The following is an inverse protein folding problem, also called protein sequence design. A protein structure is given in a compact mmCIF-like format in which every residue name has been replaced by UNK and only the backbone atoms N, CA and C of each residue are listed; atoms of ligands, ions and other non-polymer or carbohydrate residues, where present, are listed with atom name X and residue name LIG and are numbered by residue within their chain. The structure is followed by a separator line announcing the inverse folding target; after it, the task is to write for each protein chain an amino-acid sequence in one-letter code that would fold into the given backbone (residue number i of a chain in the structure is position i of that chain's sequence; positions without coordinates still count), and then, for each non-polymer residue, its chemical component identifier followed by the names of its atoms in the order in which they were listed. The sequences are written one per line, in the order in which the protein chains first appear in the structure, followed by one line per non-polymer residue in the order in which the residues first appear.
data_IF_068351951995
#
_entry.id   IF_068351951995
#
_cell.length_a   1.000
_cell.length_b   1.000
_cell.length_c   1.000
_cell.angle_alpha   90.00
_cell.angle_beta   90.00
_cell.angle_gamma   90.00
#
_symmetry.space_group_name_H-M   'P 1'
#
loop_
_entity.id
_entity.type
_entity.pdbx_description
1 polymer ?
#
# COMPACT_ATOMS: atom_id res chain seq x y z
N UNK A 1 19.91 -15.47 58.82
CA UNK A 1 19.97 -13.56 59.53
C UNK A 1 19.49 -12.55 57.91
N UNK A 2 18.15 -12.31 57.85
CA UNK A 2 17.76 -11.36 57.04
C UNK A 2 18.00 -10.11 57.70
N UNK A 3 18.67 -8.94 57.68
CA UNK A 3 18.70 -7.43 57.77
C UNK A 3 17.31 -7.01 57.87
N UNK A 4 16.71 -6.55 58.94
CA UNK A 4 15.06 -5.98 58.76
C UNK A 4 15.38 -4.58 59.03
N UNK A 5 16.32 -3.55 58.34
CA UNK A 5 16.20 -2.59 58.36
C UNK A 5 16.93 -1.89 56.71
N UNK A 6 17.34 -2.94 55.62
CA UNK A 6 17.31 -2.59 54.33
C UNK A 6 15.88 -2.33 54.08
N UNK A 7 15.34 -0.81 53.61
CA UNK A 7 14.36 -0.22 53.43
C UNK A 7 14.64 0.13 51.87
N UNK A 8 15.70 -0.35 51.10
CA UNK A 8 15.84 -0.09 50.20
C UNK A 8 14.97 -0.19 49.19
N UNK A 9 14.55 0.88 48.20
CA UNK A 9 13.25 0.73 47.16
C UNK A 9 13.53 -0.38 46.31
N UNK A 10 13.10 -1.67 46.37
CA UNK A 10 13.54 -2.67 45.01
C UNK A 10 14.00 -1.52 43.47
N UNK A 11 15.33 -2.09 42.92
CA UNK A 11 15.28 -2.02 42.00
C UNK A 11 14.48 -1.65 40.73
N UNK A 12 14.13 -0.38 40.53
CA UNK A 12 13.35 -0.67 38.98
C UNK A 12 13.89 -1.16 38.01
N UNK A 13 12.95 -2.01 37.59
CA UNK A 13 13.15 -3.41 36.50
C UNK A 13 13.54 -2.60 35.33
N UNK A 14 14.67 -2.52 34.66
CA UNK A 14 14.59 -1.26 33.41
C UNK A 14 13.89 -2.38 32.24
N UNK A 15 13.32 -2.17 31.72
CA UNK A 15 13.22 -3.11 30.41
C UNK A 15 13.76 -2.88 29.17
N UNK A 16 14.42 -3.56 28.36
CA UNK A 16 14.86 -3.38 27.33
C UNK A 16 14.15 -3.08 26.33
N UNK A 17 14.63 -2.33 25.72
CA UNK A 17 13.88 -1.43 24.00
C UNK A 17 13.24 -2.61 23.23
N UNK A 18 14.60 -4.07 23.36
CA UNK A 18 14.52 -4.93 22.34
C UNK A 18 13.71 -5.81 23.00
N UNK A 19 13.98 -6.11 24.00
CA UNK A 19 12.99 -7.25 24.71
C UNK A 19 12.24 -6.85 25.75
N UNK A 20 11.35 -6.18 25.44
CA UNK A 20 10.11 -4.96 26.80
C UNK A 20 9.03 -6.43 26.82
N UNK A 21 8.42 -6.53 28.34
CA UNK A 21 7.68 -7.75 28.70
C UNK A 21 7.10 -8.29 28.01
N UNK A 22 6.10 -7.37 26.45
CA UNK A 22 5.08 -8.14 25.87
C UNK A 22 6.40 -8.98 24.39
N UNK A 23 7.19 -8.24 24.22
CA UNK A 23 8.10 -9.17 23.12
C UNK A 23 8.54 -10.72 23.87
N UNK A 24 8.78 -10.46 25.73
CA UNK A 24 9.68 -11.56 26.22
C UNK A 24 8.30 -12.73 26.38
N UNK A 25 7.26 -12.42 26.57
CA UNK A 25 5.76 -12.88 26.89
C UNK A 25 5.33 -13.56 25.33
N UNK A 26 5.68 -12.89 24.18
CA UNK A 26 5.13 -13.50 23.22
C UNK A 26 5.96 -14.26 22.44
N UNK A 27 7.38 -14.02 22.91
CA UNK A 27 8.74 -15.23 22.79
C UNK A 27 8.27 -16.88 23.34
N UNK A 28 8.14 -16.43 24.67
CA UNK A 28 7.68 -17.67 25.67
C UNK A 28 6.43 -18.12 25.16
N UNK A 29 5.24 -17.51 24.98
CA UNK A 29 4.24 -18.17 24.32
C UNK A 29 4.46 -18.89 22.72
N UNK A 30 4.89 -18.15 21.94
CA UNK A 30 5.72 -18.54 20.74
C UNK A 30 5.91 -19.97 20.69
N UNK A 31 7.23 -20.33 21.85
CA UNK A 31 7.99 -21.08 21.99
C UNK A 31 7.17 -22.54 22.70
N UNK A 32 6.50 -22.63 23.38
CA UNK A 32 5.44 -23.01 24.14
C UNK A 32 3.97 -23.50 23.28
N UNK A 33 3.40 -22.83 22.83
CA UNK A 33 2.57 -23.45 21.76
C UNK A 33 2.92 -23.60 20.36
N UNK A 34 3.95 -23.36 19.66
CA UNK A 34 4.56 -23.49 18.51
C UNK A 34 3.80 -22.33 17.31
N UNK A 35 3.20 -21.57 18.24
CA UNK A 35 1.85 -20.75 16.92
C UNK A 35 2.65 -19.49 16.70
N UNK A 36 3.29 -18.78 15.54
CA UNK A 36 3.78 -17.48 14.97
C UNK A 36 2.49 -16.54 14.79
N UNK A 37 2.18 -15.21 15.14
CA UNK A 37 1.18 -14.47 15.11
C UNK A 37 1.32 -13.85 13.85
N UNK A 38 -0.48 -14.10 12.96
CA UNK A 38 -0.55 -13.51 11.72
C UNK A 38 -1.12 -12.46 12.66
N UNK A 39 -1.07 -10.76 12.43
CA UNK A 39 -1.08 -9.79 12.72
C UNK A 39 -1.35 -8.68 10.84
N UNK A 40 -2.22 -8.07 11.96
CA UNK A 40 -2.92 -6.79 10.54
C UNK A 40 -2.34 -5.67 11.61
N UNK A 41 -2.21 -4.40 10.99
CA UNK A 41 -1.90 -3.03 11.51
C UNK A 41 -0.57 -2.85 10.62
N UNK A 42 0.04 -1.40 10.73
CA UNK A 42 1.44 -0.79 10.57
C UNK A 42 2.59 -1.30 11.39
N UNK A 43 3.52 -0.27 11.17
CA UNK A 43 4.57 -0.79 12.84
C UNK A 43 4.15 -0.70 13.88
N UNK A 44 5.35 -0.83 14.94
CA UNK A 44 5.06 -1.01 16.36
C UNK A 44 6.14 0.24 16.76
N UNK A 45 6.80 0.17 15.82
CA UNK A 45 7.58 1.44 16.67
C UNK A 45 6.79 2.90 16.31
N UNK A 46 7.97 3.95 17.22
CA UNK A 46 7.23 5.03 17.39
C UNK A 46 8.25 5.83 16.11
N UNK A 47 7.40 6.12 15.27
CA UNK A 47 8.02 6.93 13.67
C UNK A 47 7.42 7.86 14.19
N UNK A 48 7.75 9.09 13.21
CA UNK A 48 7.75 10.20 12.99
C UNK A 48 6.41 10.73 12.88
N UNK A 49 6.20 11.54 12.91
CA UNK A 49 4.53 12.30 13.12
C UNK A 49 4.58 13.60 12.09
N UNK A 50 3.21 13.78 11.43
CA UNK A 50 3.21 15.30 10.78
C UNK A 50 3.60 16.62 12.08
N UNK A 51 3.19 15.90 13.40
CA UNK A 51 3.90 17.40 14.38
C UNK A 51 5.27 17.43 14.37
N UNK A 52 5.86 16.11 14.05
CA UNK A 52 7.81 16.42 13.75
C UNK A 52 7.99 17.23 12.99
N UNK A 53 7.28 17.84 12.12
CA UNK A 53 7.67 18.43 10.79
C UNK A 53 7.32 19.81 11.11
N UNK A 54 8.56 20.35 10.50
CA UNK A 54 8.28 21.67 10.53
C UNK A 54 8.22 22.66 9.00
N UNK A 55 7.13 22.89 8.69
CA UNK A 55 7.26 23.51 7.30
C UNK A 55 7.83 25.09 7.35
N UNK A 56 8.75 25.37 6.44
CA UNK A 56 9.44 26.57 6.47
C UNK A 56 8.47 27.36 5.57
N UNK A 57 8.19 28.55 6.18
CA UNK A 57 7.23 29.62 5.57
C UNK A 57 7.84 29.95 4.61
N UNK A 58 7.23 30.81 3.68
CA UNK A 58 7.95 31.80 2.56
C UNK A 58 8.63 32.62 2.79
N UNK A 59 9.54 33.54 2.25
CA UNK A 59 10.88 34.54 2.36
C UNK A 59 10.94 34.98 1.07
N UNK A 60 12.07 35.18 1.67
CA UNK A 60 13.07 35.84 0.05
C UNK A 60 13.62 35.33 -0.76
N UNK A 61 13.49 33.71 -0.38
CA UNK A 61 13.77 32.88 -2.04
C UNK A 61 12.68 32.58 -2.53
N UNK A 62 11.79 32.42 -1.52
CA UNK A 62 10.00 32.36 -2.41
C UNK A 62 9.06 33.27 -1.76
N UNK A 63 8.28 34.37 -2.44
CA UNK A 63 7.79 35.13 -1.83
C UNK A 63 6.30 34.14 -1.91
N UNK A 64 5.50 34.85 -0.61
CA UNK A 64 4.16 34.37 -0.18
C UNK A 64 3.38 34.66 -1.34
N UNK A 65 2.29 33.97 -1.63
CA UNK A 65 0.95 34.03 -2.47
C UNK A 65 -0.08 35.32 -1.54
N UNK A 66 -0.24 36.28 -2.95
CA UNK A 66 -1.31 37.39 -2.02
C UNK A 66 -2.58 36.62 -2.49
N UNK A 67 -3.56 36.03 -1.28
CA UNK A 67 -4.49 35.52 -1.20
C UNK A 67 -5.85 35.96 -2.02
N UNK A 68 -5.37 37.36 -2.22
CA UNK A 68 -6.65 37.71 -2.75
C UNK A 68 -6.54 37.89 -4.65
N UNK A 69 -5.30 37.91 -5.19
CA UNK A 69 -4.62 38.42 -6.62
C UNK A 69 -5.10 36.69 -6.69
N UNK A 70 -4.38 35.45 -6.15
CA UNK A 70 -3.74 34.50 -6.44
C UNK A 70 -4.68 33.04 -5.80
N UNK A 71 -4.59 32.04 -6.50
CA UNK A 71 -5.11 30.69 -5.31
C UNK A 71 -4.27 29.85 -5.35
N UNK A 72 -4.02 28.99 -4.34
CA UNK A 72 -3.39 28.11 -4.29
C UNK A 72 -4.28 26.83 -5.24
N UNK A 73 -3.80 26.16 -6.35
CA UNK A 73 -4.98 25.04 -6.48
C UNK A 73 -4.12 23.77 -6.01
N UNK A 74 -5.10 22.99 -5.80
CA UNK A 74 -4.70 21.88 -4.74
C UNK A 74 -4.73 20.49 -6.22
N UNK A 75 -5.55 20.74 -7.41
CA UNK A 75 -5.31 19.50 -8.74
C UNK A 75 -3.77 19.12 -8.92
N UNK A 76 -4.03 18.29 -9.51
CA UNK A 76 -2.75 17.49 -9.60
C UNK A 76 -2.90 16.62 -11.06
N UNK A 77 -2.22 16.28 -11.48
CA UNK A 77 -1.91 15.53 -12.80
C UNK A 77 -1.21 14.30 -12.63
N UNK A 78 -1.29 13.20 -12.91
CA UNK A 78 -0.50 11.69 -12.82
C UNK A 78 -0.27 11.24 -14.11
N UNK A 79 0.70 10.98 -14.73
CA UNK A 79 1.02 10.25 -15.52
C UNK A 79 0.76 10.85 -16.35
N UNK A 80 1.29 12.52 -17.06
CA UNK A 80 1.57 13.06 -18.28
C UNK A 80 2.09 12.60 -19.25
N UNK A 81 3.40 11.52 -18.77
CA UNK A 81 4.22 11.75 -19.72
C UNK A 81 4.80 10.75 -20.51
N UNK A 82 3.62 9.63 -20.41
CA UNK A 82 3.01 8.41 -21.39
C UNK A 82 2.12 7.76 -21.57
N UNK A 83 1.59 7.79 -20.84
CA UNK A 83 -0.08 7.69 -21.16
C UNK A 83 -1.03 8.98 -21.76
N UNK A 84 -1.74 8.60 -22.92
CA UNK A 84 -2.50 9.13 -23.43
C UNK A 84 -3.94 10.06 -22.94
N UNK A 85 -4.25 9.49 -21.72
CA UNK A 85 -5.04 9.83 -21.10
C UNK A 85 -4.54 9.75 -19.35
N UNK A 86 -3.70 10.67 -18.87
CA UNK A 86 -3.35 11.14 -17.68
C UNK A 86 -4.50 11.05 -16.68
N UNK A 87 -4.45 10.85 -15.15
CA UNK A 87 -5.31 10.94 -14.46
C UNK A 87 -5.35 12.31 -13.63
N UNK A 88 -6.40 13.04 -13.69
CA UNK A 88 -6.91 14.50 -13.01
C UNK A 88 -7.10 13.94 -12.24
N UNK A 89 -7.11 14.91 -10.77
CA UNK A 89 -7.57 14.68 -9.57
C UNK A 89 -8.02 15.87 -8.70
N UNK A 90 -8.63 16.62 -8.71
CA UNK A 90 -9.01 17.93 -7.55
C UNK A 90 -8.63 17.83 -6.31
N UNK A 91 -7.49 17.13 -5.66
CA UNK A 91 -6.91 17.04 -4.33
C UNK A 91 -5.83 16.15 -4.76
N UNK A 92 -4.82 16.29 -3.39
CA UNK A 92 -3.37 15.08 -3.85
C UNK A 92 -3.86 14.58 -2.69
N UNK A 93 -4.64 13.45 -2.92
CA UNK A 93 -4.86 12.79 -1.41
C UNK A 93 -5.84 11.58 -2.03
N UNK A 94 -5.25 10.40 -1.92
CA UNK A 94 -5.95 9.74 -2.90
C UNK A 94 -6.09 8.27 -1.51
N UNK A 95 -7.02 7.64 -2.02
CA UNK A 95 -6.82 6.06 -1.06
C UNK A 95 -6.47 4.57 -1.31
N UNK A 96 -5.70 4.70 -0.87
CA UNK A 96 -4.67 3.89 -1.19
C UNK A 96 -5.35 2.21 -1.16
N UNK A 97 -4.70 1.25 -2.01
CA UNK A 97 -5.29 -0.17 -1.95
C UNK A 97 -5.24 -0.97 -0.84
N UNK A 98 -6.53 -1.68 -1.18
CA UNK A 98 -7.22 -2.41 0.12
C UNK A 98 -7.97 -3.24 -0.40
N UNK A 99 -7.56 -5.15 -0.68
CA UNK A 99 -8.21 -5.91 -1.23
C UNK A 99 -9.50 -5.93 -0.62
N UNK A 100 -10.35 -6.73 -1.64
CA UNK A 100 -11.55 -6.89 -1.61
C UNK A 100 -11.74 -8.41 -1.10
N UNK A 101 -11.99 -8.56 0.26
CA UNK A 101 -11.51 -10.10 0.94
C UNK A 101 -10.68 -9.81 2.62
N UNK A 102 -9.85 -8.57 2.13
CA UNK A 102 -9.43 -7.54 3.19
C UNK A 102 -11.03 -6.74 3.66
N UNK A 103 -11.67 -5.70 3.18
CA UNK A 103 -12.74 -5.22 3.29
C UNK A 103 -13.92 -6.03 2.69
N UNK A 104 -15.19 -5.43 2.54
CA UNK A 104 -16.25 -6.07 2.75
C UNK A 104 -17.15 -5.11 1.59
N UNK A 105 -17.38 -5.80 0.58
CA UNK A 105 -18.00 -4.74 -1.00
C UNK A 105 -18.70 -3.63 -0.25
N UNK A 106 -19.25 -3.67 0.70
CA UNK A 106 -19.55 -2.66 1.19
C UNK A 106 -18.36 -1.59 1.73
N UNK A 107 -17.78 -1.74 2.65
CA UNK A 107 -16.38 -0.74 2.20
C UNK A 107 -15.74 -0.34 1.07
N UNK A 108 -15.99 -1.01 -0.02
CA UNK A 108 -15.48 -0.97 -1.36
C UNK A 108 -16.72 0.03 -2.44
N UNK A 109 -17.65 -0.24 -2.00
CA UNK A 109 -18.50 0.70 -2.40
C UNK A 109 -18.35 1.89 -1.52
N UNK A 110 -18.29 2.17 -0.37
CA UNK A 110 -18.48 3.57 0.32
C UNK A 110 -17.19 4.14 -0.23
N UNK A 111 -16.14 3.30 0.15
CA UNK A 111 -14.31 4.43 -0.70
C UNK A 111 -15.16 5.09 -1.66
N UNK A 112 -15.20 4.17 -2.74
CA UNK A 112 -15.53 4.51 -4.05
C UNK A 112 -16.75 5.80 -4.04
N UNK A 113 -17.66 5.98 -3.64
CA UNK A 113 -18.45 6.74 -3.37
C UNK A 113 -17.69 8.31 -3.19
N UNK A 114 -16.72 8.17 -1.89
CA UNK A 114 -16.13 9.24 -1.05
C UNK A 114 -15.21 9.66 -1.96
N UNK A 115 -14.66 8.99 -2.59
CA UNK A 115 -13.66 9.09 -3.44
C UNK A 115 -13.74 9.72 -4.36
N UNK A 116 -14.85 9.59 -5.45
CA UNK A 116 -16.00 10.76 -6.38
C UNK A 116 -16.54 11.79 -5.51
N UNK A 117 -17.12 11.72 -4.76
CA UNK A 117 -17.55 12.78 -3.63
C UNK A 117 -16.25 14.24 -3.68
N UNK A 118 -14.99 13.62 -3.59
CA UNK A 118 -13.87 14.45 -3.28
C UNK A 118 -13.31 14.56 -4.04
N UNK A 119 -13.39 14.14 -5.04
CA UNK A 119 -12.81 14.15 -6.72
C UNK A 119 -11.85 13.78 -6.54
N UNK A 120 -10.77 12.49 -6.28
CA UNK A 120 -9.82 11.48 -5.96
C UNK A 120 -10.02 10.18 -6.44
N UNK A 121 -8.82 9.69 -6.20
CA UNK A 121 -8.98 8.24 -6.78
C UNK A 121 -8.78 6.81 -5.53
N UNK A 122 -9.90 5.83 -5.77
CA UNK A 122 -9.04 4.56 -4.72
C UNK A 122 -8.27 3.72 -6.01
N UNK A 123 -7.92 2.90 -5.06
CA UNK A 123 -7.14 1.55 -5.62
C UNK A 123 -7.69 0.68 -5.38
N UNK A 124 -7.84 -0.58 -6.44
CA UNK A 124 -8.71 -1.83 -5.95
C UNK A 124 -7.56 -2.67 -4.81
N UNK A 125 -6.40 -2.98 -4.79
CA UNK A 125 -5.58 -3.92 -3.96
C UNK A 125 -5.07 -5.13 -4.37
N UNK A 126 -4.81 -6.15 -3.53
CA UNK A 126 -4.69 -7.26 -3.88
C UNK A 126 -5.74 -8.49 -4.19
N UNK A 127 -6.76 -7.93 -4.66
CA UNK A 127 -7.85 -8.56 -4.79
C UNK A 127 -8.99 -8.27 -5.97
N UNK A 128 -8.39 -7.72 -6.81
CA UNK A 128 -8.69 -7.41 -8.08
C UNK A 128 -10.24 -6.92 -8.09
N UNK A 129 -10.41 -6.42 -9.37
CA UNK A 129 -11.85 -5.25 -9.45
C UNK A 129 -13.69 -5.65 -9.04
N UNK A 130 -14.23 -5.16 -8.27
CA UNK A 130 -15.68 -5.54 -7.91
C UNK A 130 -16.26 -4.92 -8.87
N UNK A 131 -17.30 -5.22 -9.17
CA UNK A 131 -18.72 -4.11 -9.83
C UNK A 131 -19.33 -2.77 -9.11
N UNK A 132 -18.89 -3.26 -7.67
CA UNK A 132 -19.43 -2.57 -6.78
C UNK A 132 -18.61 -1.19 -6.29
N UNK A 133 -17.49 -1.68 -6.87
CA UNK A 133 -15.78 -0.73 -6.44
C UNK A 133 -15.79 0.37 -7.95
N UNK A 134 -15.69 -0.82 -9.05
CA UNK A 134 -16.12 0.28 -10.41
C UNK A 134 -17.17 0.99 -10.52
N UNK A 135 -18.31 0.96 -10.46
CA UNK A 135 -19.58 1.79 -10.53
C UNK A 135 -20.06 2.73 -9.62
N UNK A 136 -19.19 2.89 -8.24
CA UNK A 136 -19.07 3.83 -8.07
C UNK A 136 -17.71 4.76 -8.06
N UNK A 137 -16.77 4.58 -7.95
CA UNK A 137 -15.39 4.95 -8.15
C UNK A 137 -15.68 6.20 -9.72
N UNK A 138 -15.23 7.60 -9.55
CA UNK A 138 -15.00 8.11 -11.13
C UNK A 138 -13.72 7.58 -11.80
N UNK A 139 -12.67 7.66 -10.14
CA UNK A 139 -11.39 7.30 -10.49
C UNK A 139 -11.15 6.19 -10.19
N UNK A 140 -10.18 5.30 -10.40
CA UNK A 140 -9.99 3.80 -10.29
C UNK A 140 -8.57 3.30 -10.43
N UNK A 141 -7.96 2.87 -9.63
CA UNK A 141 -6.51 2.91 -9.91
C UNK A 141 -6.57 1.34 -9.81
N UNK A 142 -6.00 -0.14 -10.46
CA UNK A 142 -6.18 -1.63 -10.82
C UNK A 142 -4.60 -1.60 -10.74
N UNK A 143 -4.52 -2.41 -9.56
CA UNK A 143 -3.26 -2.77 -8.59
C UNK A 143 -2.85 -4.33 -9.78
N UNK A 144 -1.77 -4.56 -10.13
CA UNK A 144 -1.29 -5.69 -10.99
C UNK A 144 -0.11 -6.32 -10.02
N UNK A 145 -0.38 -7.06 -9.48
CA UNK A 145 0.19 -8.26 -7.98
C UNK A 145 1.12 -9.08 -8.69
N UNK A 146 2.21 -9.71 -7.85
CA UNK A 146 2.75 -10.53 -8.20
C UNK A 146 2.29 -11.94 -8.58
N UNK A 147 1.02 -12.66 -7.72
CA UNK A 147 0.70 -13.69 -7.86
C UNK A 147 -0.82 -13.95 -9.24
N UNK A 148 -0.63 -12.46 -9.40
CA UNK A 148 -1.92 -12.68 -10.49
C UNK A 148 -3.47 -12.57 -10.06
N UNK A 149 -3.77 -12.59 -8.44
CA UNK A 149 -4.76 -13.13 -8.42
C UNK A 149 -5.97 -12.00 -9.07
N UNK A 150 -6.99 -12.48 -9.77
CA UNK A 150 -8.45 -11.49 -10.23
C UNK A 150 -7.70 -10.53 -11.13
N UNK A 151 -6.20 -10.87 -11.92
CA UNK A 151 -5.97 -10.43 -12.75
C UNK A 151 -6.53 -10.60 -14.18
N UNK A 152 -7.54 -9.64 -14.80
CA UNK A 152 -8.82 -10.00 -16.04
C UNK A 152 -7.99 -8.70 -16.99
N UNK A 153 -7.66 -8.77 -18.52
CA UNK A 153 -7.62 -7.94 -18.88
C UNK A 153 -8.55 -6.74 -19.45
N UNK A 154 -9.55 -7.15 -19.17
CA UNK A 154 -10.67 -6.07 -19.36
C UNK A 154 -10.79 -5.48 -18.16
N UNK A 155 -10.78 -5.86 -16.52
CA UNK A 155 -10.32 -4.80 -15.90
C UNK A 155 -9.27 -3.82 -16.27
N UNK A 156 -8.27 -4.29 -16.55
CA UNK A 156 -6.99 -3.47 -17.11
C UNK A 156 -8.22 -2.47 -17.88
N UNK A 157 -8.26 -2.50 -18.84
CA UNK A 157 -8.89 -1.53 -19.89
C UNK A 157 -9.76 -0.84 -18.99
N UNK A 158 -11.03 -0.98 -18.19
CA UNK A 158 -11.83 -0.47 -17.54
C UNK A 158 -11.59 0.24 -16.17
N UNK A 159 -9.62 0.23 -16.28
CA UNK A 159 -9.16 0.90 -14.67
C UNK A 159 -8.99 2.89 -15.40
N UNK A 160 -8.46 3.46 -14.72
CA UNK A 160 -8.36 4.87 -14.84
C UNK A 160 -6.80 4.78 -15.12
N UNK A 161 -6.20 4.05 -14.01
CA UNK A 161 -4.43 3.97 -13.71
C UNK A 161 -4.48 2.62 -13.27
N UNK A 162 -3.22 2.09 -13.94
CA UNK A 162 -2.81 0.29 -13.31
C UNK A 162 -1.22 0.85 -12.52
N UNK A 163 -1.34 -0.11 -11.43
CA UNK A 163 -0.80 0.28 -10.51
C UNK A 163 0.58 -1.13 -10.41
N UNK A 164 1.50 -1.32 -10.64
CA UNK A 164 2.26 -2.55 -10.44
C UNK A 164 2.66 -2.36 -9.54
N UNK A 165 2.52 -3.77 -8.69
CA UNK A 165 3.23 -3.59 -6.90
C UNK A 165 4.60 -4.78 -6.78
N UNK A 166 5.20 -3.66 -6.70
CA UNK A 166 6.72 -4.36 -6.59
C UNK A 166 6.63 -4.80 -4.87
N UNK A 167 6.29 -4.21 -4.02
CA UNK A 167 6.00 -4.07 -2.16
C UNK A 167 5.08 -3.33 -1.95
N UNK A 168 5.14 -3.53 -0.61
CA UNK A 168 4.35 -2.27 0.46
C UNK A 168 4.93 -1.95 1.43
N UNK A 169 4.45 -0.95 1.93
CA UNK A 169 5.35 -0.40 3.53
C UNK A 169 5.19 -1.68 4.75
N UNK A 170 4.09 -2.20 4.81
CA UNK A 170 4.05 -3.16 5.94
C UNK A 170 4.81 -4.08 5.75
N UNK A 171 5.81 -4.38 4.71
CA UNK A 171 6.06 -5.70 4.25
C UNK A 171 6.88 -5.65 2.77
N UNK A 172 7.72 -4.73 2.79
CA UNK A 172 8.39 -4.49 1.67
C UNK A 172 9.06 -5.74 0.86
N UNK A 173 9.25 -6.81 1.28
CA UNK A 173 9.79 -7.89 1.04
C UNK A 173 8.95 -9.18 0.91
N UNK A 174 7.40 -8.94 1.36
CA UNK A 174 6.68 -10.00 1.46
C UNK A 174 5.47 -9.86 0.76
N UNK A 175 4.80 -11.07 0.00
CA UNK A 175 3.90 -11.46 -0.66
C UNK A 175 2.13 -10.60 0.34
N UNK A 176 1.13 -10.41 -0.47
CA UNK A 176 0.07 -10.15 0.70
C UNK A 176 -0.57 -11.68 0.62
N UNK A 177 -1.33 -11.60 1.77
CA UNK A 177 -1.85 -12.30 2.96
C UNK A 177 -3.39 -12.42 2.75
N UNK A 178 -4.02 -13.42 2.68
CA UNK A 178 -5.42 -13.65 3.44
C UNK A 178 -6.11 -15.02 3.56
N UNK A 179 -6.53 -15.13 5.20
CA UNK A 179 -6.42 -16.17 5.99
C UNK A 179 -7.98 -16.45 4.83
N UNK A 180 -7.98 -18.49 5.04
CA UNK A 180 -8.74 -19.26 4.45
C UNK A 180 -10.35 -18.90 4.76
N UNK A 181 -10.54 -18.51 6.10
CA UNK A 181 -11.65 -17.94 6.88
C UNK A 181 -12.06 -16.91 5.89
N UNK A 182 -11.59 -16.09 5.46
CA UNK A 182 -11.54 -15.10 4.65
C UNK A 182 -12.10 -15.61 3.14
N UNK A 183 -11.56 -16.19 2.62
CA UNK A 183 -11.99 -16.81 1.25
C UNK A 183 -12.85 -17.48 1.47
N UNK A 184 -14.03 -16.32 1.29
CA UNK A 184 -15.68 -16.85 0.67
C UNK A 184 -15.83 -17.25 -0.76
N UNK A 185 -16.52 -18.04 -1.06
CA UNK A 185 -17.24 -18.49 -2.61
C UNK A 185 -16.76 -17.83 -3.47
N UNK A 186 -16.83 -16.37 -3.15
CA UNK A 186 -17.15 -15.16 -3.99
C UNK A 186 -15.97 -14.56 -4.33
N UNK A 187 -14.73 -14.47 -3.08
CA UNK A 187 -13.78 -14.33 -3.30
C UNK A 187 -12.94 -15.50 -3.76
N UNK A 188 -12.84 -16.66 -3.60
CA UNK A 188 -12.36 -18.10 -4.33
C UNK A 188 -12.51 -17.95 -5.84
N UNK A 189 -13.86 -17.47 -6.36
CA UNK A 189 -14.09 -17.36 -7.76
C UNK A 189 -13.59 -15.94 -8.49
N UNK A 190 -13.08 -15.08 -7.60
CA UNK A 190 -12.59 -13.87 -8.30
C UNK A 190 -11.39 -14.10 -8.24
N UNK A 191 -10.41 -14.47 -7.66
CA UNK A 191 -9.10 -15.06 -7.28
C UNK A 191 -8.64 -16.86 -8.25
N UNK A 192 -8.78 -17.29 -8.31
CA UNK A 192 -9.33 -19.01 -9.18
C UNK A 192 -8.51 -19.51 -7.98
N UNK A 193 -8.66 -19.07 -6.64
CA UNK A 193 -8.54 -19.99 -5.49
C UNK A 193 -9.69 -21.21 -5.26
N UNK A 194 -9.16 -22.29 -4.57
CA UNK A 194 -9.99 -23.57 -3.43
C UNK A 194 -10.68 -22.29 -2.20
N UNK A 195 -11.93 -22.62 -1.79
CA UNK A 195 -12.27 -21.66 -1.11
C UNK A 195 -12.48 -22.21 0.49
N UNK A 196 -11.94 -21.81 1.70
CA UNK A 196 -11.24 -22.16 2.90
C UNK A 196 -9.71 -21.80 2.59
N UNK A 197 -9.02 -22.05 1.71
CA UNK A 197 -7.56 -22.40 1.66
C UNK A 197 -6.76 -21.09 2.13
N UNK A 198 -5.52 -20.50 2.71
CA UNK A 198 -4.78 -19.52 2.74
C UNK A 198 -4.39 -19.12 1.69
N UNK A 199 -4.29 -17.86 1.22
CA UNK A 199 -3.96 -17.32 0.35
C UNK A 199 -2.66 -16.67 0.33
N UNK A 200 -1.40 -16.79 -0.02
CA UNK A 200 -0.36 -16.66 -0.21
C UNK A 200 0.30 -16.00 -1.64
N UNK A 201 0.00 -14.44 -1.74
CA UNK A 201 0.96 -14.05 -2.56
C UNK A 201 2.47 -14.38 -2.99
N UNK A 202 3.45 -14.36 -4.17
CA UNK A 202 4.72 -14.27 -4.36
C UNK A 202 5.36 -13.15 -3.81
N UNK A 203 6.41 -13.26 -3.09
CA UNK A 203 7.01 -11.45 -3.13
C UNK A 203 7.60 -11.09 -4.11
N UNK A 204 7.64 -11.59 -5.41
CA UNK A 204 8.44 -11.29 -6.27
C UNK A 204 7.32 -11.60 -7.81
N UNK A 205 7.21 -11.05 -8.89
CA UNK A 205 6.45 -10.87 -9.77
C UNK A 205 7.17 -12.68 -10.67
N UNK A 206 6.83 -13.33 -10.48
CA UNK A 206 7.56 -14.57 -11.32
C UNK A 206 8.32 -14.65 -12.75
N UNK A 207 7.70 -13.78 -13.81
CA UNK A 207 8.15 -13.21 -14.82
C UNK A 207 9.23 -12.63 -15.21
N UNK A 208 9.38 -12.12 -14.02
CA UNK A 208 10.75 -10.98 -13.97
C UNK A 208 11.39 -11.56 -12.99
N UNK A 209 13.19 -10.66 -13.57
CA UNK A 209 14.05 -10.87 -12.30
C UNK A 209 14.69 -9.38 -11.73
N UNK A 210 14.68 -8.90 -12.49
CA UNK A 210 15.24 -7.36 -12.32
C UNK A 210 14.57 -6.09 -13.02
N UNK A 211 14.77 -5.18 -12.87
CA UNK A 211 14.42 -3.74 -13.37
C UNK A 211 14.46 -3.74 -15.04
N UNK A 212 15.09 -3.82 -15.90
CA UNK A 212 14.97 -4.38 -17.05
C UNK A 212 14.04 -4.75 -17.63
N UNK A 213 13.75 -5.65 -17.14
CA UNK A 213 12.27 -6.68 -17.32
C UNK A 213 10.80 -5.84 -16.88
N UNK A 214 11.05 -5.37 -16.13
CA UNK A 214 10.42 -4.09 -15.13
C UNK A 214 9.74 -3.21 -16.29
N UNK A 215 10.46 -2.72 -17.39
CA UNK A 215 10.84 -1.99 -19.01
C UNK A 215 9.28 -2.64 -19.62
N UNK A 216 10.19 -4.32 -19.99
CA UNK A 216 9.05 -4.86 -20.71
C UNK A 216 7.59 -5.01 -20.01
N UNK A 217 7.43 -5.47 -18.41
CA UNK A 217 6.57 -5.28 -18.26
C UNK A 217 5.32 -4.17 -18.61
N UNK A 218 6.18 -2.85 -18.30
CA UNK A 218 5.51 -1.91 -18.40
C UNK A 218 4.61 -1.32 -19.84
N UNK A 219 6.02 -2.02 -20.84
CA UNK A 219 5.55 -1.78 -22.84
C UNK A 219 4.07 -3.19 -22.31
N UNK A 220 4.33 -4.30 -22.13
CA UNK A 220 2.93 -5.16 -22.27
C UNK A 220 1.73 -4.46 -21.73
N UNK A 221 1.74 -3.62 -20.26
CA UNK A 221 0.72 -3.36 -19.43
C UNK A 221 0.33 -2.28 -20.96
N UNK A 222 0.83 -1.14 -21.14
CA UNK A 222 0.97 -0.39 -22.34
C UNK A 222 -0.21 -0.64 -23.37
N UNK A 223 0.89 -1.70 -24.06
CA UNK A 223 -0.37 -2.55 -24.88
C UNK A 223 -1.55 -2.86 -24.61
N UNK A 224 -1.94 -3.69 -23.94
CA UNK A 224 -3.15 -3.92 -22.95
C UNK A 224 -4.00 -2.95 -23.26
N UNK A 225 -3.69 -1.68 -23.27
CA UNK A 225 -4.39 -0.62 -22.78
C UNK A 225 -4.43 0.76 -23.93
N UNK A 226 -3.99 0.02 -24.73
CA UNK A 226 -3.62 1.32 -25.74
C UNK A 226 -2.95 1.99 -25.63
N UNK A 227 -2.24 2.24 -24.84
CA UNK A 227 -1.84 3.20 -23.86
C UNK A 227 -2.70 4.38 -23.48
N UNK A 228 -3.92 3.94 -22.96
CA UNK A 228 -4.53 4.85 -22.37
C UNK A 228 -4.11 5.48 -21.60
N UNK A 229 -4.00 4.59 -20.35
CA UNK A 229 -3.57 4.50 -18.68
C UNK A 229 -2.52 4.41 -18.41
N UNK A 230 -1.88 5.57 -17.44
CA UNK A 230 -0.68 5.84 -16.52
C UNK A 230 -0.37 4.54 -15.61
N UNK A 231 0.63 4.34 -15.76
CA UNK A 231 1.48 3.23 -15.61
C UNK A 231 2.12 3.72 -14.08
N UNK A 232 1.89 3.33 -12.71
CA UNK A 232 2.45 3.47 -11.30
C UNK A 232 3.71 2.39 -10.84
N UNK A 233 4.76 2.63 -10.66
CA UNK A 233 5.41 1.49 -9.90
C UNK A 233 4.70 2.07 -8.43
N UNK A 234 4.57 1.02 -7.61
CA UNK A 234 4.61 1.52 -6.17
C UNK A 234 5.62 -0.13 -5.17
N UNK A 235 6.80 0.60 -4.45
CA UNK A 235 7.28 0.32 -3.74
C UNK A 235 7.49 0.60 -2.27
N UNK A 236 8.11 -0.69 -1.45
CA UNK A 236 8.04 0.41 -0.08
C UNK A 236 9.45 0.56 0.26
N UNK A 237 9.56 1.38 0.89
CA UNK A 237 10.44 2.16 1.43
C UNK A 237 11.90 1.94 1.73
N UNK A 238 12.67 0.72 1.20
CA UNK A 238 13.59 -0.11 1.90
C UNK A 238 14.63 0.91 0.93
N UNK A 239 14.90 1.23 0.00
CA UNK A 239 16.31 1.80 -0.72
C UNK A 239 15.60 2.78 -1.66
N UNK A 240 14.77 3.81 -1.25
CA UNK A 240 13.93 4.47 -2.27
C UNK A 240 14.64 5.62 -3.23
N UNK A 241 16.38 5.82 -2.57
CA UNK A 241 17.07 6.62 -3.79
C UNK A 241 17.43 5.53 -5.11
N UNK A 242 17.51 4.09 -4.79
CA UNK A 242 17.97 3.36 -6.10
C UNK A 242 16.78 2.75 -6.94
N UNK A 243 15.47 1.99 -6.02
CA UNK A 243 14.37 2.28 -6.28
C UNK A 243 13.30 2.43 -7.01
N UNK A 244 13.65 4.02 -6.96
CA UNK A 244 13.00 5.22 -7.69
C UNK A 244 13.82 5.45 -8.76
N UNK A 245 14.99 5.38 -9.27
CA UNK A 245 15.43 5.63 -10.31
C UNK A 245 15.66 4.61 -11.09
N UNK A 246 15.40 3.38 -10.41
CA UNK A 246 15.24 2.38 -11.50
C UNK A 246 13.74 2.20 -12.13
N UNK A 247 12.53 2.15 -11.17
CA UNK A 247 11.48 2.54 -11.58
C UNK A 247 11.31 4.16 -12.94
N UNK A 248 11.63 4.98 -12.06
CA UNK A 248 11.80 6.18 -13.22
C UNK A 248 12.90 5.65 -14.88
N UNK A 249 13.78 4.81 -14.85
CA UNK A 249 14.27 4.01 -16.17
C UNK A 249 13.23 3.46 -16.39
N UNK A 250 12.72 2.61 -15.90
CA UNK A 250 11.90 1.35 -16.60
C UNK A 250 10.55 2.00 -17.34
N UNK A 251 10.40 3.17 -17.27
CA UNK A 251 9.34 4.07 -17.78
C UNK A 251 7.97 4.02 -16.64
N UNK A 252 7.70 4.28 -15.62
CA UNK A 252 7.30 4.36 -15.07
C UNK A 252 6.28 5.96 -14.70
N UNK A 253 5.17 6.05 -14.98
CA UNK A 253 4.32 7.20 -14.81
C UNK A 253 4.36 7.98 -13.06
N UNK A 254 3.81 7.34 -12.61
CA UNK A 254 3.85 7.56 -11.06
C UNK A 254 4.43 6.76 -10.13
N UNK A 255 4.98 7.25 -9.10
CA UNK A 255 6.15 5.97 -8.24
C UNK A 255 5.16 6.46 -6.87
N UNK A 256 4.80 4.98 -6.04
CA UNK A 256 3.67 5.03 -4.92
C UNK A 256 5.09 4.42 -4.19
N UNK A 257 5.59 5.64 -3.17
CA UNK A 257 6.44 5.14 -2.16
C UNK A 257 5.53 4.56 -0.72
N UNK A 258 5.53 3.39 -0.47
CA UNK A 258 5.11 3.58 0.85
C UNK A 258 5.70 3.15 2.26
N UNK A 259 5.51 3.92 3.16
CA UNK A 259 6.62 4.36 4.37
C UNK A 259 5.95 3.25 5.17
N UNK A 260 7.13 2.43 6.00
CA UNK A 260 6.99 1.56 7.19
C UNK A 260 5.63 1.66 8.11
N UNK A 261 4.65 3.04 7.91
CA UNK A 261 3.74 2.99 8.78
C UNK A 261 2.64 2.47 8.11
N UNK A 262 2.39 2.26 6.74
CA UNK A 262 1.83 1.13 5.95
C UNK A 262 0.66 0.23 6.52
N UNK A 263 -0.36 0.34 6.90
CA UNK A 263 -1.32 -0.96 7.14
C UNK A 263 -1.32 -2.43 6.56
N UNK A 264 -1.64 -3.18 7.22
CA UNK A 264 -1.78 -4.58 6.34
C UNK A 264 -3.24 -5.19 7.25
N UNK A 265 -3.92 -5.83 6.42
CA UNK A 265 -4.74 -7.03 7.42
C UNK A 265 -4.48 -8.06 7.73
N UNK A 266 -2.83 -8.64 6.89
CA UNK A 266 -2.21 -10.11 7.53
C UNK A 266 -0.95 -9.81 6.83
N UNK A 267 -0.29 -9.84 7.97
CA UNK A 267 1.29 -10.19 7.23
C UNK A 267 1.46 -11.23 8.56
N UNK A 268 2.66 -12.22 7.85
CA UNK A 268 3.59 -12.73 8.86
C UNK A 268 4.97 -12.11 9.41
#
# INVERSE_FOLDING_TARGET
MSDPTSNKPAPVLRESATFDRLTIQEIQRAAETGIYDIRGGGTKRKLPHFDDLLLLGASVSRYPLEGYREKCGTDVVLGNRFAKKPLYLKIPVTIAGMSFGALSANAKEALGRGATIAGTSTTTGDGGMTPEERGQSQHLVYQYLPSRYGMNPDDLRKADAIEIVLGQGAKPGGGGMLLGMKVTERVAGMRTLPVGVDQRSACRHPDWTGPDDLAIKIAEIREITDWEKPIYVKIGASRPYYDVKLAVKAGADVIVLDGMQGGTAATQ
#
